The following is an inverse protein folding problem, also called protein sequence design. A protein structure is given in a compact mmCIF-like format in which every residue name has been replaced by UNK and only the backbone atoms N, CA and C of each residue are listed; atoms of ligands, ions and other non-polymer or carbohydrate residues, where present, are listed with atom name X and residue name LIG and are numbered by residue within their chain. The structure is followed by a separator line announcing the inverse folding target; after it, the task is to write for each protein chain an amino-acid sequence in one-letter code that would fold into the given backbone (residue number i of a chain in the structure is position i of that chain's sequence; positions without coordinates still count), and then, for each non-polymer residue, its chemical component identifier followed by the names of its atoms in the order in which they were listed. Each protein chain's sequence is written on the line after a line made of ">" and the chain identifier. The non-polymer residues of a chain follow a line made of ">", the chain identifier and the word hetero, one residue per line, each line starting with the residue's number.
data_IF_602478031163
#
_entry.id   IF_602478031163
#
_cell.length_a   1.000
_cell.length_b   1.000
_cell.length_c   1.000
_cell.angle_alpha   90.00
_cell.angle_beta   90.00
_cell.angle_gamma   90.00
#
_symmetry.space_group_name_H-M   'P 1'
#
loop_
_entity.id
_entity.type
_entity.pdbx_description
1 polymer ?
#
# COMPACT_ATOMS: atom_id res chain seq x y z
N UNK A 1 -7.47 -1.36 -13.45
CA UNK A 1 -7.80 -2.06 -12.48
C UNK A 1 -8.29 -3.22 -12.70
N UNK A 2 -7.91 -4.09 -12.29
CA UNK A 2 -9.03 -5.68 -12.07
C UNK A 2 -10.18 -5.31 -11.63
N UNK A 3 -11.15 -5.91 -12.16
CA UNK A 3 -12.27 -6.14 -11.07
C UNK A 3 -12.29 -6.15 -9.86
N UNK A 4 -11.28 -7.21 -9.32
CA UNK A 4 -11.00 -7.86 -7.89
C UNK A 4 -10.46 -6.46 -7.37
N UNK A 5 -9.41 -5.61 -7.70
CA UNK A 5 -9.03 -4.69 -7.23
C UNK A 5 -10.09 -3.51 -6.49
N UNK A 6 -10.83 -3.39 -7.48
CA UNK A 6 -12.10 -2.34 -7.68
C UNK A 6 -12.79 -2.98 -5.70
N UNK A 7 -13.47 -3.69 -6.09
CA UNK A 7 -14.23 -4.55 -5.06
C UNK A 7 -13.33 -4.64 -3.95
N UNK A 8 -12.21 -4.62 -3.41
CA UNK A 8 -11.12 -5.23 -2.30
C UNK A 8 -11.33 -3.65 -1.75
N UNK A 9 -11.15 -2.41 -2.70
CA UNK A 9 -10.99 -1.16 -2.22
C UNK A 9 -12.25 -0.91 -1.86
N UNK A 10 -13.30 -0.71 -2.01
CA UNK A 10 -14.77 -0.81 -2.30
C UNK A 10 -15.11 -0.42 -0.86
N UNK A 11 -14.60 -1.33 -0.02
CA UNK A 11 -15.04 -1.06 1.83
C UNK A 11 -14.33 -0.05 2.52
N UNK A 12 -13.14 0.57 1.75
CA UNK A 12 -12.59 1.70 2.40
C UNK A 12 -13.13 3.32 1.44
N UNK A 13 -13.67 3.07 0.61
CA UNK A 13 -14.26 4.17 0.20
C UNK A 13 -15.26 4.68 0.73
N UNK A 14 -16.42 2.85 0.94
CA UNK A 14 -17.55 2.99 1.82
C UNK A 14 -17.76 3.52 3.00
N UNK A 15 -16.24 3.39 3.81
CA UNK A 15 -15.89 3.84 5.22
C UNK A 15 -15.76 5.50 5.17
N UNK A 16 -15.63 6.40 4.15
CA UNK A 16 -15.30 7.47 4.31
C UNK A 16 -16.44 7.78 3.73
N UNK A 17 -17.19 7.31 2.95
CA UNK A 17 -18.84 7.60 2.48
C UNK A 17 -19.47 7.48 3.61
N UNK A 18 -19.79 7.04 4.10
CA UNK A 18 -20.12 6.59 5.44
C UNK A 18 -19.62 7.16 7.01
N UNK A 19 -18.51 8.57 6.73
CA UNK A 19 -17.89 8.75 7.88
C UNK A 19 -17.53 8.01 9.30
N UNK A 20 -17.59 6.81 8.47
CA UNK A 20 -16.54 5.52 9.71
C UNK A 20 -15.56 5.24 10.09
N UNK A 21 -14.98 5.77 11.15
CA UNK A 21 -13.20 5.99 11.34
C UNK A 21 -12.64 4.40 11.96
N UNK A 22 -14.09 3.82 12.35
CA UNK A 22 -13.34 2.76 12.80
C UNK A 22 -13.62 1.52 11.19
N UNK A 23 -14.83 1.54 10.52
CA UNK A 23 -14.41 0.86 9.99
C UNK A 23 -13.51 0.89 8.96
N UNK A 24 -12.68 2.08 8.69
CA UNK A 24 -11.40 2.71 8.15
C UNK A 24 -10.29 1.73 8.42
N UNK A 25 -10.51 1.88 9.68
CA UNK A 25 -9.40 1.12 9.95
C UNK A 25 -9.39 0.17 9.73
N UNK A 26 -10.39 -0.79 10.00
CA UNK A 26 -10.61 -2.40 9.72
C UNK A 26 -10.48 -2.95 8.09
N UNK A 27 -10.94 -1.68 7.54
CA UNK A 27 -10.84 -1.87 5.69
C UNK A 27 -9.35 -1.97 5.27
N UNK A 28 -8.36 -1.03 5.83
CA UNK A 28 -7.45 -0.54 5.89
C UNK A 28 -6.27 -1.97 6.41
N UNK A 29 -6.91 -2.32 7.43
CA UNK A 29 -5.83 -3.71 7.54
C UNK A 29 -6.15 -4.85 6.75
N UNK A 30 -7.14 -5.14 6.28
CA UNK A 30 -8.01 -6.47 5.46
C UNK A 30 -7.49 -5.69 4.15
N UNK A 31 -7.12 -4.98 3.65
CA UNK A 31 -6.48 -4.42 2.17
C UNK A 31 -5.07 -4.34 2.09
N UNK A 32 -4.27 -4.47 3.73
CA UNK A 32 -3.09 -4.67 3.48
C UNK A 32 -2.47 -5.94 3.81
N UNK A 33 -3.32 -6.26 4.02
CA UNK A 33 -2.93 -8.38 3.27
C UNK A 33 -3.54 -8.87 2.56
N UNK A 34 -4.53 -8.07 2.04
CA UNK A 34 -5.09 -8.88 0.68
C UNK A 34 -5.00 -8.49 -0.88
N UNK A 35 -4.48 -6.92 -0.71
CA UNK A 35 -3.63 -6.13 -1.90
C UNK A 35 -2.69 -5.23 -1.59
N UNK A 36 -1.58 -5.31 -0.98
CA UNK A 36 -0.67 -4.61 -0.54
C UNK A 36 -0.16 -3.90 -1.43
N UNK A 37 -0.66 -3.90 -3.27
CA UNK A 37 -0.27 -2.61 -3.94
C UNK A 37 -0.97 -1.68 -4.00
N UNK A 38 -2.97 -2.41 -3.83
CA UNK A 38 -3.56 -1.17 -3.56
C UNK A 38 -4.00 -0.43 -2.68
N UNK A 39 -3.45 -1.32 -1.30
CA UNK A 39 -3.09 -0.42 -0.02
C UNK A 39 -1.85 0.75 0.02
N UNK A 40 -1.41 0.33 -0.85
CA UNK A 40 -0.16 1.60 -0.78
C UNK A 40 -0.48 2.56 -1.56
N UNK A 41 -1.21 2.21 -2.51
CA UNK A 41 -2.23 3.40 -3.47
C UNK A 41 -2.71 4.73 -2.71
N UNK A 42 -3.94 3.52 -2.05
CA UNK A 42 -5.37 3.98 -1.21
C UNK A 42 -4.65 4.82 -0.37
N UNK A 43 -3.60 4.17 0.45
CA UNK A 43 -2.94 5.14 1.77
C UNK A 43 -2.94 6.13 1.44
N UNK A 44 -1.84 6.25 -0.08
CA UNK A 44 -1.40 7.31 -0.24
C UNK A 44 -2.20 8.71 -1.45
N UNK A 45 -3.30 7.94 -1.46
CA UNK A 45 -4.30 9.04 -2.06
C UNK A 45 -5.24 9.77 -0.40
N UNK A 46 -5.15 9.00 0.50
CA UNK A 46 -5.85 9.47 1.90
C UNK A 46 -5.12 10.32 2.48
N UNK A 47 -3.80 10.49 1.71
CA UNK A 47 -2.55 11.50 2.64
C UNK A 47 -2.25 12.86 1.92
N UNK A 48 -2.53 12.53 0.89
CA UNK A 48 -2.24 13.49 -0.10
C UNK A 48 -3.36 14.11 -0.61
N UNK A 49 -3.59 15.45 0.01
CA UNK A 49 -4.65 16.89 -0.31
C UNK A 49 -3.92 17.14 -1.78
N UNK A 50 -3.05 17.17 -2.42
CA UNK A 50 -2.83 17.65 -3.82
C UNK A 50 -3.45 17.35 -5.15
N UNK A 51 -4.71 16.54 -4.99
CA UNK A 51 -5.13 15.65 -5.90
C UNK A 51 -5.75 16.38 -7.03
N UNK A 52 -5.97 16.30 -8.27
CA UNK A 52 -6.09 17.21 -9.39
C UNK A 52 -7.89 17.28 -9.42
N UNK A 53 -8.28 18.30 -8.82
CA UNK A 53 -9.69 18.38 -9.07
C UNK A 53 -10.12 18.19 -10.66
N UNK A 54 -9.57 18.47 -11.37
CA UNK A 54 -10.34 18.07 -13.29
C UNK A 54 -9.34 16.71 -13.85
N UNK A 55 -9.92 15.92 -14.23
CA UNK A 55 -9.40 14.89 -15.00
C UNK A 55 -9.95 14.82 -16.76
N UNK A 56 -9.17 14.36 -16.84
CA UNK A 56 -9.43 14.16 -18.73
C UNK A 56 -9.97 12.97 -18.68
N UNK A 57 -11.44 13.00 -19.22
CA UNK A 57 -11.96 11.73 -19.46
C UNK A 57 -11.52 10.49 -20.22
N UNK A 58 -10.42 10.66 -20.38
CA UNK A 58 -9.31 9.91 -21.48
C UNK A 58 -8.43 9.37 -20.21
N UNK A 59 -8.71 9.71 -18.71
CA UNK A 59 -7.12 9.28 -18.39
C UNK A 59 -8.81 8.02 -16.86
N UNK A 60 -9.66 7.83 -17.52
CA UNK A 60 -10.58 7.39 -16.69
C UNK A 60 -10.59 5.37 -16.95
N UNK A 61 -10.24 4.51 -16.01
CA UNK A 61 -9.82 3.32 -16.40
C UNK A 61 -8.22 2.95 -16.52
N UNK A 62 -7.36 4.09 -16.51
CA UNK A 62 -5.79 4.21 -16.91
C UNK A 62 -5.28 3.76 -14.93
N UNK A 63 -5.91 3.75 -14.10
CA UNK A 63 -5.97 3.66 -12.52
C UNK A 63 -5.36 4.85 -11.91
N UNK A 64 -5.29 5.80 -12.26
CA UNK A 64 -4.84 7.10 -11.77
C UNK A 64 -5.52 7.98 -11.15
N UNK A 65 -6.80 7.34 -11.27
CA UNK A 65 -7.92 8.72 -10.71
C UNK A 65 -7.81 8.57 -9.51
N UNK A 66 -7.98 9.19 -8.61
CA UNK A 66 -7.98 9.12 -7.37
C UNK A 66 -9.89 8.47 -6.67
N UNK A 67 -9.67 7.85 -5.94
CA UNK A 67 -10.92 7.36 -5.49
C UNK A 67 -11.98 8.29 -3.98
N UNK A 68 -10.72 9.78 -3.50
CA UNK A 68 -11.15 10.27 -2.87
C UNK A 68 -10.93 11.43 -3.10
N UNK A 69 -11.78 12.70 -2.18
CA UNK A 69 -11.89 13.91 -2.69
C UNK A 69 -11.59 14.76 -1.50
N UNK A 70 -10.40 15.71 -1.14
CA UNK A 70 -10.24 16.34 -0.37
C UNK A 70 -10.90 18.06 -0.34
N UNK A 71 -12.05 18.05 0.45
CA UNK A 71 -12.51 19.82 0.76
C UNK A 71 -12.49 19.85 1.89
N UNK A 72 -12.31 21.50 2.66
CA UNK A 72 -13.02 21.76 3.70
C UNK A 72 -12.44 21.06 5.02
N UNK A 73 -11.35 20.74 5.04
CA UNK A 73 -10.79 19.75 6.18
C UNK A 73 -10.80 18.32 6.57
N UNK A 74 -11.67 17.97 5.34
CA UNK A 74 -11.77 16.47 4.99
C UNK A 74 -12.12 16.14 3.81
N UNK A 75 -12.07 14.17 4.11
CA UNK A 75 -11.52 13.56 2.93
C UNK A 75 -13.22 13.20 2.78
N UNK A 76 -13.59 13.00 1.52
CA UNK A 76 -14.82 12.18 1.10
C UNK A 76 -14.57 10.92 -0.17
N UNK A 77 -15.43 10.81 -0.21
CA UNK A 77 -15.72 10.03 -1.56
C UNK A 77 -15.75 10.74 -3.21
N UNK A 78 -14.74 10.68 -4.03
CA UNK A 78 -14.95 10.88 -5.00
C UNK A 78 -15.89 10.73 -6.14
N UNK A 79 -16.49 11.66 -6.60
CA UNK A 79 -17.88 11.25 -7.72
C UNK A 79 -16.97 12.59 -8.83
N UNK A 80 -16.89 12.26 -10.02
CA UNK A 80 -16.37 12.48 -11.00
C UNK A 80 -17.88 13.02 -12.20
N UNK A 81 -17.96 14.32 -12.54
CA UNK A 81 -19.39 15.08 -12.89
C UNK A 81 -18.49 14.91 -14.31
N UNK A 82 -19.12 15.51 -15.37
CA UNK A 82 -18.49 16.11 -16.50
C UNK A 82 -18.87 17.77 -16.70
N UNK A 83 -17.71 18.43 -16.71
CA UNK A 83 -17.54 19.57 -16.25
C UNK A 83 -17.89 20.50 -17.31
N UNK A 84 -16.73 20.00 -18.70
CA UNK A 84 -16.01 21.14 -19.84
C UNK A 84 -15.68 19.82 -21.38
N UNK A 85 -15.89 20.08 -22.50
CA UNK A 85 -15.04 19.04 -23.54
C UNK A 85 -13.74 18.47 -23.41
N UNK A 86 -14.32 16.87 -22.59
CA UNK A 86 -13.49 16.09 -22.31
C UNK A 86 -12.66 16.17 -21.02
N UNK A 87 -13.06 17.08 -20.05
CA UNK A 87 -12.87 17.10 -18.43
C UNK A 87 -13.98 16.83 -17.70
N UNK A 88 -13.62 16.16 -16.51
CA UNK A 88 -14.87 15.51 -15.67
C UNK A 88 -13.86 16.35 -14.23
N UNK A 89 -14.68 17.01 -13.10
CA UNK A 89 -15.11 17.48 -12.33
C UNK A 89 -14.89 16.78 -11.00
N UNK A 90 -14.34 16.44 -10.02
CA UNK A 90 -14.07 16.01 -8.49
C UNK A 90 -15.11 16.39 -8.17
N UNK A 91 -15.92 16.09 -7.26
CA UNK A 91 -16.77 16.40 -6.05
C UNK A 91 -17.25 15.85 -4.90
N UNK A 92 -17.45 16.00 -3.29
CA UNK A 92 -17.41 15.27 -3.02
C UNK A 92 -19.01 14.09 -2.78
N UNK A 93 -18.70 13.46 -2.20
CA UNK A 93 -19.53 12.08 -1.70
C UNK A 93 -19.43 11.93 -0.61
N UNK A 94 -20.71 11.69 0.17
CA UNK A 94 -21.01 10.89 1.73
C UNK A 94 -20.81 11.84 2.38
N UNK A 95 -20.64 11.10 4.00
CA UNK A 95 -20.31 12.04 5.07
C UNK A 95 -19.01 12.75 5.35
N UNK A 96 -18.10 11.95 4.71
CA UNK A 96 -16.28 12.12 4.77
C UNK A 96 -16.11 11.98 6.25
N UNK A 97 -14.81 12.00 6.06
CA UNK A 97 -13.81 12.09 7.38
C UNK A 97 -12.98 13.09 7.87
N UNK A 98 -12.68 13.83 9.00
CA UNK A 98 -11.82 14.90 9.36
C UNK A 98 -10.41 14.19 8.73
N UNK A 99 -9.51 15.23 7.57
CA UNK A 99 -8.43 14.82 7.14
C UNK A 99 -7.41 14.41 8.47
N UNK A 100 -7.02 15.09 9.31
CA UNK A 100 -6.35 14.69 10.41
C UNK A 100 -6.49 13.25 11.19
N UNK A 101 -8.37 13.13 11.19
CA UNK A 101 -8.06 11.50 11.21
C UNK A 101 -8.16 10.60 10.76
N UNK A 102 -7.96 10.71 9.12
CA UNK A 102 -7.96 9.62 8.14
C UNK A 102 -6.33 9.41 8.05
N UNK A 103 -5.31 10.92 7.88
CA UNK A 103 -4.03 10.87 8.05
C UNK A 103 -3.65 10.05 9.00
N UNK A 104 -3.91 10.22 10.17
CA UNK A 104 -3.59 9.28 11.48
C UNK A 104 -3.68 7.90 11.69
N UNK A 105 -4.99 7.41 11.33
CA UNK A 105 -5.26 6.17 10.81
C UNK A 105 -4.75 5.31 9.53
N UNK A 106 -4.73 6.34 8.43
CA UNK A 106 -3.62 5.64 7.36
C UNK A 106 -2.10 5.52 7.68
N UNK A 107 -1.34 6.31 8.52
CA UNK A 107 -0.07 6.36 8.98
C UNK A 107 -0.19 5.43 9.37
N UNK A 108 -0.85 5.65 10.78
CA UNK A 108 -1.37 4.05 11.16
C UNK A 108 -0.97 2.65 11.33
N UNK A 109 -1.87 2.57 9.93
CA UNK A 109 -1.68 0.88 9.11
C UNK A 109 -0.90 1.02 7.97
N UNK A 110 -0.31 2.00 7.87
CA UNK A 110 1.14 2.06 6.90
C UNK A 110 2.18 1.61 7.77
N UNK A 111 2.54 2.53 8.97
CA UNK A 111 3.49 1.86 10.09
C UNK A 111 3.41 0.62 10.87
N UNK A 112 1.99 -0.22 10.40
CA UNK A 112 1.70 -1.54 10.75
C UNK A 112 2.09 -2.46 9.80
N UNK A 113 2.10 -1.91 8.60
CA UNK A 113 2.25 -2.44 7.29
C UNK A 113 3.65 -3.15 6.81
N UNK A 114 4.38 -2.04 7.70
CA UNK A 114 5.81 -1.74 7.15
C UNK A 114 6.44 -2.55 8.28
N UNK A 115 6.02 -2.95 9.10
CA UNK A 115 6.43 -3.71 10.55
C UNK A 115 6.51 -5.24 10.18
N UNK A 116 5.34 -5.74 9.64
CA UNK A 116 4.91 -6.46 8.99
C UNK A 116 6.16 -6.87 7.78
N UNK A 117 6.40 -6.00 6.48
CA UNK A 117 7.42 -5.86 5.95
C UNK A 117 8.75 -6.17 6.36
N UNK A 118 8.98 -5.45 7.19
CA UNK A 118 10.07 -5.27 8.02
C UNK A 118 10.68 -7.24 8.36
N UNK A 119 9.87 -7.70 9.25
CA UNK A 119 9.35 -8.81 10.31
C UNK A 119 9.93 -9.88 9.19
N UNK A 120 9.21 -9.67 7.67
CA UNK A 120 9.22 -10.70 6.36
C UNK A 120 10.22 -10.67 6.18
N UNK A 121 11.11 -9.52 6.09
CA UNK A 121 12.89 -9.58 5.79
C UNK A 121 13.77 -9.72 6.88
N UNK A 122 13.35 -9.98 7.92
CA UNK A 122 14.39 -10.63 8.68
C UNK A 122 14.15 -12.05 8.73
N UNK A 123 12.85 -12.50 8.70
CA UNK A 123 12.45 -14.06 8.74
C UNK A 123 13.16 -14.77 7.49
N UNK A 124 13.83 -14.24 6.70
CA UNK A 124 14.49 -14.74 5.12
C UNK A 124 16.20 -15.07 5.55
N UNK A 125 16.43 -14.11 6.74
CA UNK A 125 17.89 -14.66 7.11
C UNK A 125 17.77 -16.04 8.15
N UNK A 126 16.22 -15.96 8.51
CA UNK A 126 16.52 -17.38 9.98
C UNK A 126 16.19 -18.32 8.79
N UNK A 127 15.43 -18.60 7.53
CA UNK A 127 15.35 -19.21 6.69
C UNK A 127 16.80 -19.70 5.86
N UNK A 128 17.51 -18.49 5.45
CA UNK A 128 18.69 -18.58 4.97
C UNK A 128 20.00 -19.58 5.87
N UNK A 129 20.03 -19.35 6.99
CA UNK A 129 20.68 -19.88 7.95
C UNK A 129 20.06 -21.10 8.30
N UNK A 130 19.00 -21.78 8.33
CA UNK A 130 18.42 -23.16 8.59
C UNK A 130 18.80 -24.00 7.43
N UNK A 131 18.86 -23.64 6.18
CA UNK A 131 19.03 -23.74 4.52
C UNK A 131 20.70 -24.22 4.95
N UNK A 132 21.27 -23.39 5.71
CA UNK A 132 23.20 -23.81 5.76
C UNK A 132 23.34 -24.86 6.48
N UNK A 133 22.24 -25.00 7.55
CA UNK A 133 22.76 -26.02 8.53
C UNK A 133 22.22 -27.31 7.89
N UNK A 134 21.09 -27.72 6.88
CA UNK A 134 20.43 -28.90 6.27
C UNK A 134 21.55 -29.21 5.12
N UNK A 135 21.99 -28.20 4.82
CA UNK A 135 23.22 -28.42 3.11
C UNK A 135 24.62 -28.88 3.88
N UNK A 136 25.03 -28.69 5.50
CA UNK A 136 26.49 -29.73 6.11
C UNK A 136 26.84 -30.86 5.61
N UNK A 137 25.64 -31.31 5.71
CA UNK A 137 25.65 -32.71 5.12
C UNK A 137 25.87 -33.16 3.72
N UNK A 138 26.11 -32.48 2.78
CA UNK A 138 25.82 -32.56 1.20
C UNK A 138 27.33 -32.71 0.73
N UNK A 139 27.31 -33.45 -0.38
CA UNK A 139 28.78 -33.28 -1.04
C UNK A 139 29.32 -31.91 -1.25
N UNK A 140 30.40 -32.02 -1.60
CA UNK A 140 31.91 -30.92 -1.65
C UNK A 140 31.40 -30.11 -2.39
N UNK A 141 30.80 -30.54 -3.56
CA UNK A 141 30.67 -29.73 -4.86
C UNK A 141 29.24 -29.22 -4.39
N UNK A 142 27.75 -29.69 -4.07
CA UNK A 142 27.16 -28.68 -3.02
C UNK A 142 27.59 -27.99 -2.09
N UNK A 143 28.19 -28.09 -0.99
CA UNK A 143 28.68 -27.10 -0.04
C UNK A 143 29.65 -25.47 -0.55
N UNK A 144 30.21 -25.87 -1.78
CA UNK A 144 30.62 -24.94 -2.81
C UNK A 144 29.80 -23.61 -3.38
N UNK A 145 28.51 -24.34 -4.44
CA UNK A 145 27.67 -23.83 -4.84
C UNK A 145 26.67 -23.28 -3.34
N UNK A 146 26.34 -23.98 -2.68
CA UNK A 146 25.97 -23.44 -1.18
C UNK A 146 26.28 -22.01 -1.08
N UNK A 147 27.85 -22.29 -0.82
CA UNK A 147 28.48 -21.28 -0.13
C UNK A 147 28.54 -20.03 -0.66
N UNK A 148 28.75 -19.95 -2.33
CA UNK A 148 28.32 -18.94 -3.13
C UNK A 148 27.01 -18.29 -2.87
N UNK A 149 25.79 -18.93 -3.31
CA UNK A 149 24.34 -19.17 -3.20
C UNK A 149 24.14 -17.96 -1.89
N UNK A 150 24.93 -18.34 -0.25
CA UNK A 150 24.77 -17.90 0.75
C UNK A 150 25.09 -16.20 0.84
N UNK A 151 26.71 -15.77 -0.08
CA UNK A 151 26.77 -14.90 0.24
C UNK A 151 25.89 -13.77 -0.93
N UNK A 152 25.90 -14.13 -2.07
CA UNK A 152 24.83 -13.68 -2.89
C UNK A 152 23.47 -13.08 -1.88
N UNK A 153 22.81 -13.81 -1.45
CA UNK A 153 21.70 -13.96 -0.80
C UNK A 153 21.86 -13.26 0.39
N UNK A 154 23.03 -13.20 1.71
CA UNK A 154 22.81 -12.40 2.42
C UNK A 154 23.50 -10.75 1.90
N UNK A 155 24.27 -10.58 0.81
CA UNK A 155 24.32 -9.58 0.43
C UNK A 155 22.62 -8.82 0.18
N UNK A 156 22.40 -9.72 -0.61
CA UNK A 156 20.85 -9.28 -0.73
C UNK A 156 19.96 -8.81 0.19
N UNK A 157 20.23 -9.64 1.11
CA UNK A 157 19.11 -9.33 1.93
C UNK A 157 19.69 -8.33 3.04
N UNK A 158 21.00 -7.68 3.13
CA UNK A 158 21.56 -6.48 3.57
C UNK A 158 20.84 -5.69 3.01
N UNK A 159 20.64 -5.40 1.45
CA UNK A 159 20.58 -4.73 0.44
C UNK A 159 18.91 -4.17 0.67
N UNK A 160 18.01 -5.35 0.78
CA UNK A 160 16.46 -5.29 1.48
C UNK A 160 16.31 -4.55 2.56
N UNK A 161 17.07 -4.75 3.81
CA UNK A 161 17.07 -3.55 4.93
C UNK A 161 17.30 -2.56 4.76
N UNK A 162 18.13 -2.49 4.10
CA UNK A 162 18.51 -1.06 3.71
C UNK A 162 18.03 -0.30 3.24
N UNK A 163 16.81 -0.69 2.16
CA UNK A 163 15.70 -0.24 1.30
C UNK A 163 14.24 -0.26 2.39
N UNK A 164 14.49 -0.92 2.77
CA UNK A 164 13.41 -0.55 3.94
C UNK A 164 13.18 0.05 5.54
N UNK A 165 14.71 0.65 5.27
CA UNK A 165 14.73 1.21 6.61
C UNK A 165 14.62 3.00 6.47
N UNK A 166 13.54 3.44 7.60
CA UNK A 166 12.86 4.50 7.75
C UNK A 166 14.11 5.65 7.40
N UNK A 167 15.16 5.68 7.73
CA UNK A 167 16.23 6.64 7.91
C UNK A 167 16.58 6.96 6.24
N UNK A 168 15.95 6.70 5.59
CA UNK A 168 16.44 6.58 4.01
C UNK A 168 14.88 7.41 3.19
N UNK A 169 13.75 7.20 3.87
CA UNK A 169 12.56 7.14 3.19
C UNK A 169 12.03 8.67 3.51
#
# INVERSE_FOLDING_TARGET
>A
MTDKAKNEAQPVIDAIVLGDAQLLDHALQRLSTTLPDVFIRVTGQLIDPSQPEYVSCLAIGIGYISDFYHAEGKVFGAVYTASAFLARKAGPSGVGIEYEEVKRIALKARAEFDEIVLKKAVQVKDALNELDKMLVGHSFADRKLTSLAHVDLFKGHALLLAALNPTVR
#
